data_IF_032640009101
#
_entry.id   IF_032640009101
#
_cell.length_a   1.000
_cell.length_b   1.000
_cell.length_c   1.000
_cell.angle_alpha   90.00
_cell.angle_beta   90.00
_cell.angle_gamma   90.00
#
_symmetry.space_group_name_H-M   'P 1'
#
loop_
_entity.id
_entity.type
_entity.pdbx_description
1 polymer ?
#
# COMPACT_ATOMS: atom_id res chain seq x y z
N UNK A 1 -22.50 1.84 22.60
CA UNK A 1 -22.92 1.84 21.95
C UNK A 1 -24.69 1.44 22.02
N UNK A 2 -25.55 2.40 21.89
CA UNK A 2 -26.87 1.72 22.63
C UNK A 2 -27.85 1.29 21.64
N UNK A 3 -28.13 0.23 22.41
CA UNK A 3 -28.50 -1.01 21.38
C UNK A 3 -30.41 -0.29 20.46
N UNK A 4 -30.60 0.53 20.90
CA UNK A 4 -32.00 0.98 20.68
C UNK A 4 -32.32 1.27 19.19
N UNK A 5 -31.43 1.19 18.13
CA UNK A 5 -31.21 1.49 16.40
C UNK A 5 -31.61 0.72 15.57
N UNK A 6 -31.50 -0.94 15.79
CA UNK A 6 -31.42 -2.63 15.21
C UNK A 6 -32.29 -1.97 13.92
N UNK A 7 -33.82 -2.26 14.63
CA UNK A 7 -35.17 -2.57 13.76
C UNK A 7 -35.54 -1.54 12.96
N UNK A 8 -35.40 0.05 13.46
CA UNK A 8 -35.90 0.97 12.55
C UNK A 8 -34.92 1.15 11.54
N UNK A 9 -33.23 0.87 11.74
CA UNK A 9 -32.68 0.88 10.47
C UNK A 9 -32.84 -0.65 9.47
N UNK A 10 -33.23 -1.65 10.10
CA UNK A 10 -33.18 -2.59 9.27
C UNK A 10 -34.57 -2.70 8.30
N UNK A 11 -35.77 -2.30 9.13
CA UNK A 11 -36.75 -1.78 8.28
C UNK A 11 -36.84 -0.84 7.39
N UNK A 12 -36.03 0.51 7.76
CA UNK A 12 -35.36 1.43 6.96
C UNK A 12 -34.38 0.88 5.65
N UNK A 13 -34.20 -0.29 5.33
CA UNK A 13 -33.00 -0.82 4.49
C UNK A 13 -33.72 -1.57 3.47
N UNK A 14 -34.66 -2.48 3.73
CA UNK A 14 -35.81 -3.21 3.19
C UNK A 14 -36.30 -2.18 1.98
N UNK A 15 -36.06 -2.71 0.89
CA UNK A 15 -36.69 -2.27 -0.55
C UNK A 15 -37.50 -2.74 -1.19
N UNK A 16 -38.73 -1.97 -0.69
CA UNK A 16 -40.34 -2.31 -0.50
C UNK A 16 -40.37 -1.40 -2.39
N UNK A 17 -41.13 -1.93 -2.91
CA UNK A 17 -41.43 -1.82 -4.34
C UNK A 17 -42.47 -0.16 -4.55
N UNK A 18 -42.87 0.30 -3.37
CA UNK A 18 -43.81 1.25 -3.42
C UNK A 18 -42.41 2.42 -2.75
N UNK A 19 -41.35 1.89 -1.58
CA UNK A 19 -40.46 2.69 -1.43
C UNK A 19 -39.63 3.72 -2.37
N UNK A 20 -39.43 4.54 -2.39
CA UNK A 20 -38.56 5.56 -3.06
C UNK A 20 -37.12 5.80 -2.80
N UNK A 21 -37.00 6.03 -1.55
CA UNK A 21 -35.80 5.90 -0.62
C UNK A 21 -35.30 4.96 0.42
N UNK A 22 -34.29 4.39 0.58
CA UNK A 22 -33.81 3.72 1.31
C UNK A 22 -32.38 3.33 1.93
N UNK A 23 -32.55 3.34 2.94
CA UNK A 23 -31.33 3.57 4.15
C UNK A 23 -30.32 2.23 3.48
N UNK A 24 -29.06 2.41 3.25
CA UNK A 24 -28.13 1.93 2.81
C UNK A 24 -27.10 1.26 3.80
N UNK A 25 -26.62 2.45 5.10
CA UNK A 25 -26.03 2.25 6.43
C UNK A 25 -25.78 3.15 7.12
N UNK A 26 -24.90 3.16 8.15
CA UNK A 26 -24.50 4.39 8.95
C UNK A 26 -22.96 4.17 9.06
N UNK A 27 -22.30 5.76 9.23
CA UNK A 27 -20.88 5.43 9.88
C UNK A 27 -20.74 5.40 10.83
N UNK A 28 -19.42 4.88 11.40
CA UNK A 28 -19.23 4.84 13.26
C UNK A 28 -19.57 6.33 13.95
N UNK A 29 -19.91 7.96 13.45
CA UNK A 29 -19.61 8.94 13.65
C UNK A 29 -21.36 9.32 13.74
N UNK A 30 -22.33 8.45 13.24
CA UNK A 30 -23.48 8.56 13.13
C UNK A 30 -24.15 8.79 11.78
N UNK A 31 -23.93 9.25 11.47
CA UNK A 31 -23.98 10.01 9.70
C UNK A 31 -24.61 8.68 8.96
N UNK A 32 -25.99 8.88 8.32
CA UNK A 32 -26.65 7.62 7.54
C UNK A 32 -26.38 8.33 6.40
N UNK A 33 -26.61 6.96 5.13
CA UNK A 33 -26.36 6.84 4.05
C UNK A 33 -28.00 6.57 3.60
N UNK A 34 -28.00 6.92 2.52
CA UNK A 34 -29.35 6.62 1.15
C UNK A 34 -29.37 6.84 0.02
N UNK A 35 -29.50 5.88 -0.07
CA UNK A 35 -30.13 5.78 -2.31
C UNK A 35 -31.45 6.24 -2.02
N UNK A 36 -31.93 6.94 -3.04
CA UNK A 36 -33.28 7.00 -3.71
C UNK A 36 -32.95 7.26 -5.19
N UNK A 37 -34.66 6.49 -5.61
CA UNK A 37 -34.62 7.15 -7.26
C UNK A 37 -35.09 8.17 -7.50
N UNK A 38 -34.69 9.06 -7.76
CA UNK A 38 -34.92 10.47 -8.81
C UNK A 38 -36.01 10.53 -9.49
N UNK A 39 -36.84 11.49 -9.15
CA UNK A 39 -38.19 11.72 -10.47
C UNK A 39 -37.91 11.37 -11.76
N UNK A 40 -36.65 12.84 -11.99
CA UNK A 40 -36.43 12.92 -13.02
C UNK A 40 -35.89 11.93 -14.13
N UNK A 41 -34.88 11.33 -13.65
CA UNK A 41 -34.39 10.36 -13.61
C UNK A 41 -34.54 8.99 -12.75
N UNK A 42 -35.26 7.95 -13.15
CA UNK A 42 -35.76 7.41 -12.54
C UNK A 42 -34.15 5.75 -12.92
N UNK A 43 -33.57 5.98 -13.93
CA UNK A 43 -33.11 5.22 -14.39
C UNK A 43 -31.70 4.95 -13.54
N UNK A 44 -31.21 5.93 -12.93
CA UNK A 44 -30.12 6.13 -12.03
C UNK A 44 -30.80 6.42 -9.97
N UNK A 45 -30.48 5.21 -9.84
CA UNK A 45 -29.79 5.80 -7.91
C UNK A 45 -29.10 7.12 -7.77
N UNK A 46 -29.87 7.56 -7.15
CA UNK A 46 -28.86 8.48 -6.56
C UNK A 46 -28.95 8.41 -5.21
N UNK A 47 -27.64 9.18 -4.76
CA UNK A 47 -27.09 8.51 -3.09
C UNK A 47 -26.67 9.78 -2.44
N UNK A 48 -27.19 10.07 -0.92
CA UNK A 48 -27.00 11.05 -0.23
C UNK A 48 -26.79 11.21 1.31
N UNK A 49 -25.99 11.55 1.88
CA UNK A 49 -25.65 11.71 3.52
C UNK A 49 -26.79 12.04 4.09
N UNK A 50 -26.94 11.59 4.97
CA UNK A 50 -27.77 12.79 6.19
C UNK A 50 -27.31 13.12 7.59
N UNK A 51 -26.78 14.28 7.79
CA UNK A 51 -25.98 14.13 9.01
C UNK A 51 -26.74 15.08 10.45
N UNK A 52 -26.21 15.00 11.06
CA UNK A 52 -27.36 16.21 12.21
C UNK A 52 -27.55 17.52 11.51
N UNK A 53 -28.68 18.08 11.74
CA UNK A 53 -28.90 19.60 11.32
C UNK A 53 -28.36 20.65 11.98
N UNK A 54 -27.96 20.26 13.10
CA UNK A 54 -26.94 21.31 14.39
C UNK A 54 -25.16 21.04 13.73
N UNK A 55 -24.77 20.16 12.94
CA UNK A 55 -23.37 20.53 12.69
C UNK A 55 -23.44 21.26 11.51
N UNK A 56 -22.49 22.10 11.28
CA UNK A 56 -22.42 22.74 10.06
C UNK A 56 -21.48 22.37 8.92
N UNK A 57 -22.01 22.44 7.51
CA UNK A 57 -21.63 21.26 6.42
C UNK A 57 -20.10 21.18 6.40
N UNK A 58 -19.35 22.16 6.74
CA UNK A 58 -17.88 21.91 6.64
C UNK A 58 -17.21 21.43 7.42
N UNK A 59 -17.45 20.91 8.57
CA UNK A 59 -17.40 20.17 9.65
C UNK A 59 -17.98 18.54 9.90
N UNK A 60 -18.55 18.11 8.65
CA UNK A 60 -19.15 17.16 8.19
C UNK A 60 -17.72 16.04 7.58
N UNK A 61 -17.17 15.63 8.74
CA UNK A 61 -16.10 14.52 8.30
C UNK A 61 -16.88 12.87 7.95
N UNK A 62 -17.03 13.08 6.75
CA UNK A 62 -17.26 11.48 5.79
C UNK A 62 -16.03 10.44 5.89
N UNK A 63 -16.13 9.24 6.18
CA UNK A 63 -14.89 8.45 5.69
C UNK A 63 -14.58 8.68 4.36
N UNK A 64 -13.62 8.02 3.87
CA UNK A 64 -13.07 7.84 2.16
C UNK A 64 -14.46 6.84 1.40
N UNK A 65 -13.79 5.83 2.37
CA UNK A 65 -15.36 4.47 1.80
C UNK A 65 -15.98 5.07 1.52
N UNK A 66 -17.11 5.73 2.64
CA UNK A 66 -18.29 6.41 1.98
C UNK A 66 -18.14 7.90 0.86
N UNK A 67 -17.20 8.19 0.75
CA UNK A 67 -17.34 8.85 -0.01
C UNK A 67 -16.94 8.29 -1.39
N UNK A 68 -16.39 6.92 -1.49
CA UNK A 68 -16.38 6.46 -2.83
C UNK A 68 -18.04 6.10 -3.24
N UNK A 69 -18.21 5.80 -2.52
CA UNK A 69 -19.60 5.09 -2.19
C UNK A 69 -20.42 6.30 -2.74
N UNK A 70 -20.73 7.50 -2.01
CA UNK A 70 -21.52 8.53 -2.55
C UNK A 70 -21.46 8.84 -4.01
N UNK A 71 -20.16 8.80 -4.39
CA UNK A 71 -19.55 9.13 -5.89
C UNK A 71 -19.85 8.13 -6.72
N UNK A 72 -19.96 6.71 -6.58
CA UNK A 72 -20.64 5.59 -7.66
C UNK A 72 -19.02 5.34 -7.96
N UNK A 73 -18.17 5.23 -7.24
CA UNK A 73 -17.12 4.29 -7.45
C UNK A 73 -17.04 2.90 -7.09
N UNK A 74 -17.60 2.91 -6.21
CA UNK A 74 -18.28 1.66 -5.28
C UNK A 74 -19.34 1.33 -5.57
N UNK A 75 -20.01 -0.36 -5.86
CA UNK A 75 -21.47 -0.38 -5.84
C UNK A 75 -22.20 -0.79 -4.44
N UNK A 76 -21.20 -1.46 -3.50
CA UNK A 76 -21.37 -1.92 -2.40
C UNK A 76 -21.43 -0.80 -1.38
N UNK A 77 -22.09 -0.78 -0.38
CA UNK A 77 -21.80 0.54 0.58
C UNK A 77 -21.00 -0.19 1.65
N UNK A 78 -20.06 0.71 2.50
CA UNK A 78 -18.98 0.03 3.24
C UNK A 78 -19.81 -0.83 4.61
N UNK A 79 -19.25 -1.41 4.83
CA UNK A 79 -20.29 -2.41 6.33
C UNK A 79 -19.53 -1.43 7.59
N UNK A 80 -20.06 -1.81 8.42
CA UNK A 80 -19.32 -1.34 10.55
C UNK A 80 -18.05 -2.28 10.53
N UNK A 81 -18.01 -3.65 9.65
CA UNK A 81 -16.91 -4.59 10.39
C UNK A 81 -15.64 -3.87 9.19
N UNK A 82 -16.13 -3.34 8.39
CA UNK A 82 -14.97 -2.65 6.99
C UNK A 82 -14.40 -1.32 7.74
N UNK A 83 -15.21 -0.27 8.06
CA UNK A 83 -15.47 0.60 8.81
C UNK A 83 -13.97 0.38 10.54
N UNK A 84 -14.51 -0.40 10.93
CA UNK A 84 -13.98 -0.55 12.39
C UNK A 84 -12.22 -1.13 11.89
N UNK A 85 -12.28 -1.93 10.82
CA UNK A 85 -11.01 -2.71 10.62
C UNK A 85 -9.80 -1.23 10.09
N UNK A 86 -11.02 -0.26 9.33
CA UNK A 86 -9.92 0.71 8.79
C UNK A 86 -9.33 1.59 9.89
N UNK A 87 -9.76 1.93 10.93
CA UNK A 87 -9.55 2.47 12.22
C UNK A 87 -8.02 1.74 12.77
N UNK A 88 -8.40 0.30 13.09
CA UNK A 88 -7.70 -0.85 13.46
C UNK A 88 -6.02 -0.30 12.42
N UNK A 89 -6.58 -0.79 11.28
CA UNK A 89 -5.09 -0.51 9.46
C UNK A 89 -4.65 1.13 10.43
N UNK A 90 -5.25 2.15 10.58
CA UNK A 90 -4.83 3.57 10.83
C UNK A 90 -3.75 3.50 11.76
N UNK A 91 -4.23 2.75 13.02
CA UNK A 91 -3.38 2.74 14.33
C UNK A 91 -2.25 1.75 14.32
N UNK A 92 -2.71 0.44 13.56
CA UNK A 92 -1.25 -0.20 13.15
C UNK A 92 -0.42 0.64 12.22
N UNK A 93 -0.62 1.25 11.16
CA UNK A 93 0.12 1.87 10.37
C UNK A 93 1.55 3.04 11.09
N UNK A 94 0.01 3.47 11.88
CA UNK A 94 1.01 5.11 12.92
C UNK A 94 1.73 4.08 13.77
N UNK A 95 1.69 3.56 14.49
CA UNK A 95 2.49 2.30 15.39
C UNK A 95 3.81 1.63 14.56
N UNK A 96 3.80 1.37 13.53
CA UNK A 96 4.86 0.90 12.35
C UNK A 96 5.66 2.23 11.47
N UNK A 97 4.96 3.17 11.57
CA UNK A 97 5.62 4.37 10.99
C UNK A 97 6.68 4.63 12.52
N UNK A 98 6.52 4.99 13.76
CA UNK A 98 7.23 5.36 14.62
C UNK A 98 8.13 4.43 14.89
N UNK A 99 8.02 2.91 14.69
CA UNK A 99 9.27 2.04 14.98
C UNK A 99 10.16 2.31 13.71
N UNK A 100 9.98 2.53 12.40
CA UNK A 100 10.37 2.68 11.12
C UNK A 100 11.21 3.98 11.37
N UNK A 101 10.56 5.37 11.99
CA UNK A 101 11.25 6.54 12.08
C UNK A 101 12.11 6.50 13.39
N UNK A 102 12.19 5.81 14.29
CA UNK A 102 13.22 5.26 15.24
C UNK A 102 14.31 4.78 14.71
N UNK A 103 14.03 3.27 13.85
CA UNK A 103 15.10 2.62 13.13
C UNK A 103 15.89 3.62 12.36
N UNK A 104 15.26 4.26 11.65
CA UNK A 104 15.77 5.29 10.53
C UNK A 104 17.03 6.34 11.21
N UNK A 105 16.38 7.26 12.76
CA UNK A 105 16.83 8.15 13.20
C UNK A 105 18.15 6.99 14.43
N UNK A 106 18.32 6.04 14.46
CA UNK A 106 19.21 5.10 15.56
C UNK A 106 20.42 4.57 14.07
N UNK A 107 19.91 4.86 12.81
CA UNK A 107 21.22 5.00 11.87
C UNK A 107 22.68 6.27 11.98
N UNK A 108 23.32 5.85 11.76
CA UNK A 108 24.13 6.76 11.37
C UNK A 108 24.11 7.28 10.72
N UNK A 109 23.82 8.35 9.92
CA UNK A 109 23.49 9.14 8.53
C UNK A 109 24.99 9.43 8.45
N UNK A 110 25.23 8.70 6.92
CA UNK A 110 26.80 9.22 6.44
C UNK A 110 27.43 10.21 6.02
N UNK A 111 26.36 11.45 5.96
CA UNK A 111 26.74 12.45 6.28
C UNK A 111 26.53 13.72 7.55
N UNK A 112 26.32 12.86 8.55
CA UNK A 112 26.95 13.36 9.45
C UNK A 112 28.48 13.06 10.56
N UNK A 113 28.96 12.26 9.39
CA UNK A 113 30.33 11.99 9.72
C UNK A 113 31.28 13.32 10.18
N UNK A 114 31.55 13.63 11.53
CA UNK A 114 32.44 15.04 11.50
C UNK A 114 33.58 14.59 10.76
N UNK A 115 33.65 15.93 10.14
CA UNK A 115 34.73 15.88 9.57
C UNK A 115 36.27 15.65 10.44
N UNK A 116 36.17 14.56 10.39
CA UNK A 116 37.79 14.19 10.99
C UNK A 116 39.10 14.36 9.80
N UNK A 117 39.51 15.80 10.31
CA UNK A 117 40.18 16.68 9.84
C UNK A 117 41.26 15.62 8.58
N UNK A 118 41.07 15.53 6.68
CA UNK A 118 41.75 15.49 6.04
C UNK A 118 42.94 16.19 5.50
N UNK A 119 44.11 15.84 6.94
CA UNK A 119 45.12 16.12 6.78
C UNK A 119 45.96 15.24 5.91
N UNK A 120 45.82 15.23 4.45
CA UNK A 120 46.00 14.90 3.31
C UNK A 120 46.01 15.45 1.84
N UNK A 121 47.21 15.79 1.71
CA UNK A 121 46.92 17.02 0.25
C UNK A 121 46.26 16.14 -0.77
N UNK A 122 45.99 17.05 -1.52
CA UNK A 122 44.98 17.20 -2.62
C UNK A 122 45.80 16.94 -4.06
N UNK A 123 45.95 15.41 -4.45
CA UNK A 123 46.58 15.45 -5.68
C UNK A 123 45.83 13.89 -5.66
N UNK A 124 45.44 13.12 -6.10
CA UNK A 124 45.26 13.07 -8.35
C UNK A 124 43.83 12.36 -8.64
N UNK A 125 43.78 13.28 -9.46
CA UNK A 125 42.90 12.59 -10.67
C UNK A 125 43.79 11.63 -11.59
N UNK A 126 43.07 10.53 -11.56
CA UNK A 126 44.03 9.18 -12.79
C UNK A 126 42.68 8.65 -12.78
N UNK A 127 42.06 8.49 -13.75
CA UNK A 127 41.18 7.40 -14.04
C UNK A 127 41.71 5.64 -14.31
N UNK A 128 41.58 4.55 -14.15
CA UNK A 128 41.78 3.60 -14.47
C UNK A 128 40.27 3.27 -14.07
N UNK A 129 40.26 2.43 -15.37
CA UNK A 129 39.04 1.74 -15.56
C UNK A 129 39.60 0.25 -15.85
N UNK A 130 39.51 -0.15 -14.44
CA UNK A 130 39.61 -1.79 -14.74
C UNK A 130 38.01 -2.58 -14.20
N UNK A 131 37.64 -3.12 -15.25
CA UNK A 131 36.53 -4.19 -15.49
C UNK A 131 37.64 -5.55 -14.32
N UNK A 132 36.91 -5.94 -13.52
CA UNK A 132 37.26 -7.41 -13.02
C UNK A 132 35.56 -8.04 -12.91
N UNK A 133 35.16 -9.06 -13.13
CA UNK A 133 33.86 -9.78 -12.79
C UNK A 133 34.83 -10.27 -11.63
N UNK A 134 34.12 -10.22 -10.95
CA UNK A 134 34.23 -11.27 -9.47
C UNK A 134 32.55 -11.23 -8.57
N UNK A 135 32.46 -12.64 -8.73
CA UNK A 135 31.56 -13.58 -7.76
C UNK A 135 31.28 -12.58 -6.43
N UNK A 136 29.67 -12.56 -6.14
CA UNK A 136 30.24 -12.34 -4.24
C UNK A 136 30.44 -13.58 -3.47
N UNK A 137 31.11 -13.35 -2.66
CA UNK A 137 31.29 -14.49 -1.65
C UNK A 137 30.77 -14.97 -0.66
N UNK A 138 29.91 -16.21 -0.89
CA UNK A 138 29.17 -16.75 0.06
C UNK A 138 29.74 -16.31 1.51
N UNK A 139 29.32 -15.88 2.61
CA UNK A 139 29.40 -15.98 4.16
C UNK A 139 28.42 -16.77 4.80
N UNK A 140 28.15 -17.68 4.91
CA UNK A 140 27.51 -18.48 5.75
C UNK A 140 28.29 -18.20 7.01
N UNK A 141 27.95 -17.73 8.11
CA UNK A 141 28.86 -17.63 9.00
C UNK A 141 28.12 -19.02 10.02
N UNK A 142 28.66 -19.86 10.29
CA UNK A 142 27.67 -21.12 11.40
C UNK A 142 27.06 -20.84 12.67
N UNK A 143 26.15 -20.91 12.99
CA UNK A 143 25.73 -21.43 14.16
C UNK A 143 25.45 -23.11 14.44
N UNK A 144 25.83 -23.42 15.31
CA UNK A 144 26.11 -24.75 15.68
C UNK A 144 25.00 -25.35 16.12
N UNK A 145 24.24 -26.55 15.88
CA UNK A 145 23.38 -27.13 17.06
C UNK A 145 23.76 -29.20 16.23
N UNK A 146 23.24 -29.85 17.04
CA UNK A 146 24.25 -31.09 16.94
C UNK A 146 22.93 -32.14 16.59
N UNK A 147 24.10 -33.15 15.87
CA UNK A 147 23.32 -34.76 15.94
C UNK A 147 22.73 -35.29 14.51
N UNK A 148 23.78 -36.25 14.27
CA UNK A 148 23.30 -37.46 13.31
C UNK A 148 22.09 -37.73 12.85
N UNK A 149 22.60 -38.19 11.31
CA UNK A 149 22.62 -39.78 10.95
C UNK A 149 22.86 -39.66 9.74
N UNK A 150 23.49 -40.82 8.97
CA UNK A 150 23.79 -40.63 7.56
C UNK A 150 22.58 -41.37 6.75
N UNK A 151 22.14 -40.58 5.77
CA UNK A 151 21.54 -41.69 4.63
C UNK A 151 21.95 -40.97 3.14
N UNK A 152 23.09 -41.98 2.75
CA UNK A 152 23.22 -41.87 0.89
C UNK A 152 21.92 -42.04 0.34
N UNK A 153 21.94 -41.07 -0.78
CA UNK A 153 21.00 -40.97 -1.40
C UNK A 153 21.23 -40.21 -3.04
N UNK A 154 21.49 -40.86 -4.05
CA UNK A 154 22.34 -40.94 -5.13
C UNK A 154 20.99 -39.66 -5.75
N UNK A 155 22.59 -39.32 -6.92
CA UNK A 155 22.05 -38.41 -8.05
C UNK A 155 21.13 -39.02 -8.84
N UNK A 156 20.11 -38.15 -9.02
CA UNK A 156 18.71 -38.04 -10.24
C UNK A 156 18.31 -36.63 -10.14
N UNK A 157 19.23 -36.13 -11.52
CA UNK A 157 18.46 -34.81 -12.07
C UNK A 157 16.90 -35.42 -13.03
N UNK A 158 16.14 -34.45 -12.27
CA UNK A 158 14.98 -33.86 -12.97
C UNK A 158 14.48 -32.71 -12.58
N UNK A 159 13.80 -31.65 -13.44
CA UNK A 159 12.63 -30.77 -13.51
C UNK A 159 12.57 -30.08 -11.74
N UNK A 160 13.27 -28.86 -11.86
CA UNK A 160 13.09 -28.00 -10.80
C UNK A 160 11.84 -26.77 -11.14
N UNK A 161 10.58 -26.99 -10.59
CA UNK A 161 9.63 -26.44 -10.97
C UNK A 161 9.64 -25.13 -10.04
N UNK A 162 9.94 -23.88 -10.49
CA UNK A 162 10.04 -23.15 -9.80
C UNK A 162 9.01 -22.33 -8.93
N UNK A 163 9.32 -22.70 -7.95
CA UNK A 163 8.52 -22.21 -6.60
C UNK A 163 7.56 -21.47 -7.02
N UNK A 164 6.03 -21.58 -6.72
CA UNK A 164 5.29 -20.30 -7.43
C UNK A 164 5.08 -18.58 -7.00
N UNK A 165 6.26 -18.30 -5.88
CA UNK A 165 6.19 -17.48 -5.20
C UNK A 165 7.25 -16.36 -5.91
N UNK A 166 8.21 -16.90 -6.86
CA UNK A 166 9.52 -16.53 -7.45
C UNK A 166 8.87 -15.82 -9.18
N UNK A 167 8.35 -14.50 -8.04
CA UNK A 167 8.26 -13.26 -9.53
C UNK A 167 9.45 -13.29 -10.37
N UNK A 168 9.54 -12.99 -11.51
CA UNK A 168 10.53 -12.57 -12.89
C UNK A 168 10.79 -11.16 -11.93
N UNK A 169 11.86 -10.95 -11.34
CA UNK A 169 12.67 -9.58 -11.14
C UNK A 169 12.93 -8.61 -12.55
N UNK A 170 11.89 -8.49 -13.37
CA UNK A 170 12.43 -7.79 -14.26
C UNK A 170 11.23 -6.52 -15.18
N UNK A 171 11.03 -5.42 -14.93
CA UNK A 171 10.27 -4.30 -15.69
C UNK A 171 10.42 -4.26 -16.96
N UNK A 172 9.73 -4.37 -17.64
CA UNK A 172 9.92 -4.32 -19.72
C UNK A 172 10.97 -3.19 -19.86
N UNK A 173 11.01 -1.79 -18.58
CA UNK A 173 11.75 -1.67 -19.35
C UNK A 173 13.65 -1.54 -18.58
N UNK A 174 13.87 -3.21 -18.06
CA UNK A 174 15.21 -3.32 -17.72
C UNK A 174 16.44 -3.19 -19.14
N UNK A 175 15.59 -3.56 -20.20
CA UNK A 175 16.36 -4.62 -21.39
C UNK A 175 16.80 -3.21 -22.35
N UNK A 176 15.99 -2.05 -21.87
CA UNK A 176 16.42 -0.79 -22.76
C UNK A 176 17.63 0.33 -22.25
N UNK A 177 18.48 -0.04 -23.33
CA UNK A 177 19.49 0.97 -23.28
C UNK A 177 19.44 2.09 -24.04
N UNK A 178 20.03 3.04 -23.87
CA UNK A 178 19.93 4.34 -24.81
C UNK A 178 21.05 4.01 -25.75
N UNK A 179 21.43 4.14 -27.02
CA UNK A 179 22.33 4.57 -28.08
C UNK A 179 22.99 5.77 -27.79
N UNK A 180 24.23 5.18 -28.08
CA UNK A 180 25.62 6.11 -27.65
C UNK A 180 25.51 7.00 -28.86
N UNK A 181 25.43 8.56 -28.63
CA UNK A 181 25.50 9.60 -29.25
C UNK A 181 26.84 9.87 -29.73
N UNK A 182 27.07 9.74 -31.62
CA UNK A 182 27.58 9.72 -32.27
C UNK A 182 27.67 11.51 -33.08
N UNK A 183 28.56 12.37 -32.64
CA UNK A 183 28.33 13.92 -33.42
C UNK A 183 28.75 13.28 -34.81
N UNK A 184 28.02 13.76 -35.92
CA UNK A 184 28.15 13.81 -37.39
C UNK A 184 29.33 14.68 -37.35
N UNK A 185 30.54 15.14 -38.03
CA UNK A 185 31.32 16.17 -38.49
C UNK A 185 30.75 16.83 -39.48
N UNK A 186 30.24 17.59 -40.17
CA UNK A 186 30.32 18.36 -41.33
C UNK A 186 31.02 18.89 -41.71
N UNK A 187 31.56 18.16 -43.02
CA UNK A 187 33.00 17.96 -43.68
C UNK A 187 32.46 19.45 -44.45
N UNK A 188 33.99 19.93 -44.76
CA UNK A 188 34.21 21.57 -45.22
C UNK A 188 34.06 22.05 -46.78
#
# INVERSE_FOLDING_TARGET
MSPINSLWFKWKSLKLPWRRTFLAGSDLAGNTFWEFKDALNAKRLRRIVKFNPKTHLADVKVSPQWHQWLRHVREEPPTIQEQQNDLLRQERMKYLARLADERWASKPSFFDRPQEHQLGPAVQSSQELHHSNASPPNRTETVRGPNESGAEFKNQEEGKEKAPWVRQTGGPSEQWQPESWTPTLKGR
#
